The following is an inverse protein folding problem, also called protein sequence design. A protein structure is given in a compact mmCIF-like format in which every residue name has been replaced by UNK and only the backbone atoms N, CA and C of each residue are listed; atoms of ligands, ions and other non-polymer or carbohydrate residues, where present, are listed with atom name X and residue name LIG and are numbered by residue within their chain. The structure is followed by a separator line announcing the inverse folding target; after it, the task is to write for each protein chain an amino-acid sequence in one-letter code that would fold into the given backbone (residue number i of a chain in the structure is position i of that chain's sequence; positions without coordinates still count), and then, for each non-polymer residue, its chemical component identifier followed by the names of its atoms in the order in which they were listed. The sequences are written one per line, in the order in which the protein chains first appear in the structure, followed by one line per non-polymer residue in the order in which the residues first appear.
data_IF_402362710874
#
_entry.id   IF_402362710874
#
_cell.length_a   1.000
_cell.length_b   1.000
_cell.length_c   1.000
_cell.angle_alpha   90.00
_cell.angle_beta   90.00
_cell.angle_gamma   90.00
#
_symmetry.space_group_name_H-M   'P 1'
#
loop_
_entity.id
_entity.type
_entity.pdbx_description
1 polymer ?
#
# COMPACT_ATOMS: atom_id res chain seq x y z
N UNK A 1 -1.70 -0.92 -20.63
CA UNK A 1 -0.04 -0.83 -19.77
C UNK A 1 -0.63 -1.49 -18.37
N UNK A 2 0.05 -2.21 -17.98
CA UNK A 2 -0.73 -2.53 -16.53
C UNK A 2 0.41 -2.53 -15.31
N UNK A 3 0.26 -2.09 -14.64
CA UNK A 3 1.31 -2.02 -13.39
C UNK A 3 1.68 -0.86 -12.65
N UNK A 4 2.16 -0.65 -11.83
CA UNK A 4 2.58 0.79 -11.21
C UNK A 4 4.08 1.37 -11.37
N UNK A 5 3.98 2.29 -10.99
CA UNK A 5 6.02 2.78 -11.52
C UNK A 5 6.36 2.26 -10.26
N UNK A 6 7.53 1.48 -11.03
CA UNK A 6 8.79 0.78 -9.90
C UNK A 6 9.04 2.19 -8.82
N UNK A 7 9.69 3.13 -9.62
CA UNK A 7 11.01 4.19 -8.63
C UNK A 7 9.56 4.08 -7.77
N UNK A 8 8.59 4.37 -7.40
CA UNK A 8 7.59 4.76 -6.75
C UNK A 8 7.19 4.05 -5.84
N UNK A 9 7.04 2.51 -6.46
CA UNK A 9 7.24 1.45 -5.21
C UNK A 9 8.57 1.33 -4.64
N UNK A 10 9.58 1.84 -5.02
CA UNK A 10 10.87 1.50 -4.46
C UNK A 10 11.43 2.50 -3.31
N UNK A 11 10.08 3.48 -3.05
CA UNK A 11 10.09 4.38 -2.09
C UNK A 11 9.26 3.68 -0.80
N UNK A 12 8.17 2.55 -1.20
CA UNK A 12 8.21 1.93 0.26
C UNK A 12 8.86 1.30 1.19
N UNK A 13 8.78 1.53 2.06
CA UNK A 13 9.56 1.10 2.81
C UNK A 13 9.32 -0.32 3.24
N UNK A 14 8.22 -1.11 2.88
CA UNK A 14 7.89 -2.74 2.98
C UNK A 14 9.29 -2.67 1.58
N UNK A 15 9.42 -2.45 0.47
CA UNK A 15 9.87 -2.99 -1.07
C UNK A 15 11.67 -2.30 -1.01
N UNK A 16 12.13 -1.67 0.34
CA UNK A 16 12.98 -0.79 0.26
C UNK A 16 14.33 -1.62 0.25
N UNK A 17 14.24 -2.94 0.72
CA UNK A 17 15.68 -4.25 0.35
C UNK A 17 15.45 -4.83 -1.08
N UNK A 18 13.95 -4.64 -1.54
CA UNK A 18 14.34 -5.84 -3.15
C UNK A 18 14.33 -4.86 -4.09
N UNK A 19 15.19 -5.78 -4.96
CA UNK A 19 16.00 -5.73 -6.19
C UNK A 19 14.87 -4.95 -7.00
N UNK A 20 15.22 -3.94 -8.02
CA UNK A 20 14.68 -3.58 -9.32
C UNK A 20 13.25 -4.49 -10.03
N UNK A 21 14.14 -5.60 -9.97
CA UNK A 21 13.59 -6.57 -11.06
C UNK A 21 12.25 -7.31 -10.01
N UNK A 22 12.96 -7.36 -8.66
CA UNK A 22 11.82 -8.07 -7.62
C UNK A 22 10.24 -6.82 -7.60
N UNK A 23 11.33 -5.81 -7.55
CA UNK A 23 9.85 -4.72 -7.46
C UNK A 23 9.36 -4.41 -8.89
N UNK A 24 9.59 -4.89 -10.14
CA UNK A 24 9.21 -5.03 -11.15
C UNK A 24 7.84 -6.27 -11.12
N UNK A 25 8.31 -7.32 -10.89
CA UNK A 25 7.42 -8.85 -10.79
C UNK A 25 6.26 -8.03 -10.18
N UNK A 26 6.55 -7.12 -8.26
CA UNK A 26 5.12 -6.68 -7.72
C UNK A 26 4.38 -5.49 -8.29
N UNK A 27 5.25 -4.48 -9.53
CA UNK A 27 4.89 -3.70 -10.13
C UNK A 27 3.35 -4.17 -11.02
N UNK A 28 3.78 -5.47 -11.88
CA UNK A 28 2.76 -5.80 -12.70
C UNK A 28 1.59 -6.62 -12.25
N UNK A 29 1.09 -6.47 -10.53
CA UNK A 29 0.10 -7.53 -10.06
C UNK A 29 -0.85 -6.08 -9.72
N UNK A 30 0.09 -4.89 -9.39
CA UNK A 30 -1.10 -3.44 -9.62
C UNK A 30 -2.10 -3.51 -10.64
N UNK A 31 -3.62 -3.18 -10.32
CA UNK A 31 -4.83 -2.58 -10.81
C UNK A 31 -4.80 -1.04 -10.83
N UNK A 32 -4.75 -0.88 -11.99
CA UNK A 32 -5.69 0.87 -11.80
C UNK A 32 -7.15 0.73 -11.06
N UNK A 33 -7.30 1.75 -10.56
CA UNK A 33 -8.61 1.89 -9.96
C UNK A 33 -9.14 3.54 -9.76
N UNK A 34 -10.06 3.76 -10.00
CA UNK A 34 -10.87 5.11 -9.97
C UNK A 34 -11.79 5.63 -8.88
N UNK A 35 -11.28 6.21 -8.20
CA UNK A 35 -12.51 6.84 -7.71
C UNK A 35 -12.99 8.21 -7.42
N UNK A 36 -14.67 8.37 -7.48
CA UNK A 36 -14.65 9.93 -7.62
C UNK A 36 -14.56 10.44 -6.54
N UNK A 37 -14.44 11.98 -6.20
CA UNK A 37 -14.69 13.29 -5.09
C UNK A 37 -15.89 12.45 -4.18
N UNK A 38 -15.02 12.71 -3.11
CA UNK A 38 -16.12 12.12 -2.05
C UNK A 38 -16.55 10.64 -1.69
N UNK A 39 -15.93 9.78 -2.71
CA UNK A 39 -15.89 8.05 -2.22
C UNK A 39 -14.79 8.04 -1.44
N UNK A 40 -15.47 6.57 -0.48
CA UNK A 40 -14.54 6.19 0.67
C UNK A 40 -13.95 4.96 0.07
N UNK A 41 -12.31 5.30 -0.18
CA UNK A 41 -11.76 3.79 -1.00
C UNK A 41 -11.33 3.08 0.43
N UNK A 42 -11.01 3.11 1.88
CA UNK A 42 -11.09 2.50 2.64
C UNK A 42 -12.10 3.19 4.33
N UNK A 43 -12.56 2.05 4.55
CA UNK A 43 -13.11 2.42 5.84
C UNK A 43 -12.33 2.26 6.82
N UNK A 44 -12.60 3.05 8.29
CA UNK A 44 -12.16 2.20 9.59
C UNK A 44 -13.13 1.73 10.13
N UNK A 45 -12.33 0.47 10.59
CA UNK A 45 -12.76 -0.62 11.36
C UNK A 45 -13.10 -1.98 10.66
N UNK A 46 -13.24 -1.36 9.10
CA UNK A 46 -13.76 -2.62 8.03
C UNK A 46 -12.37 -3.74 7.73
N UNK A 47 -12.77 -4.44 7.45
CA UNK A 47 -11.44 -5.51 7.04
C UNK A 47 -11.24 -4.92 6.06
N UNK A 48 -9.61 -5.04 5.84
CA UNK A 48 -8.81 -4.38 4.59
C UNK A 48 -7.90 -5.67 3.84
N UNK A 49 -7.70 -6.30 2.86
CA UNK A 49 -6.57 -6.07 2.08
C UNK A 49 -5.78 -5.96 0.99
N UNK A 50 -6.08 -4.71 1.22
CA UNK A 50 -5.53 -4.03 -0.63
C UNK A 50 -4.04 -2.91 -0.02
N UNK A 51 -3.22 -2.78 -0.82
CA UNK A 51 -2.73 -1.98 -0.71
C UNK A 51 -2.60 -0.91 -2.08
N UNK A 52 -2.58 0.47 -1.61
CA UNK A 52 -2.75 1.78 -2.55
C UNK A 52 -1.55 2.65 -2.80
N UNK A 53 -1.43 2.87 -3.86
CA UNK A 53 -0.05 3.93 -4.51
C UNK A 53 -1.42 5.16 -5.13
N UNK A 54 -0.84 6.16 -4.72
CA UNK A 54 -1.84 7.00 -5.72
C UNK A 54 -0.72 7.54 -6.79
N UNK A 55 -1.66 7.86 -7.74
CA UNK A 55 -0.96 8.48 -9.35
C UNK A 55 -1.34 9.55 -8.84
N UNK A 56 -2.94 10.20 -9.37
CA UNK A 56 -3.43 11.65 -8.93
C UNK A 56 -4.52 11.77 -8.48
N UNK A 57 -4.54 12.65 -8.22
CA UNK A 57 -5.77 13.29 -7.38
C UNK A 57 -5.69 13.14 -5.55
N UNK A 58 -6.48 13.85 -4.55
CA UNK A 58 -6.09 13.78 -3.54
C UNK A 58 -6.87 12.50 -2.44
N UNK A 59 -6.64 12.65 -1.20
CA UNK A 59 -7.58 11.91 -0.69
C UNK A 59 -6.92 12.37 1.03
N UNK A 60 -8.10 12.09 1.57
CA UNK A 60 -8.01 12.94 3.32
C UNK A 60 -7.82 11.36 4.26
N UNK A 61 -7.28 11.24 5.41
CA UNK A 61 -6.92 10.21 6.31
C UNK A 61 -8.15 10.69 7.70
N UNK A 62 -8.75 10.09 7.85
CA UNK A 62 -9.79 10.31 9.26
C UNK A 62 -9.86 9.17 10.68
N UNK A 63 -9.50 9.21 11.32
CA UNK A 63 -9.74 8.61 12.84
C UNK A 63 -10.28 8.99 13.64
N UNK A 64 -11.96 8.24 13.86
CA UNK A 64 -12.76 8.83 14.71
C UNK A 64 -13.39 10.11 14.18
N UNK A 65 -13.14 10.28 12.79
CA UNK A 65 -14.25 11.46 11.68
C UNK A 65 -13.41 12.54 12.14
N UNK A 66 -12.68 12.83 12.71
CA UNK A 66 -11.37 13.77 12.33
C UNK A 66 -9.88 13.84 11.99
N UNK A 67 -9.68 13.85 10.88
CA UNK A 67 -8.99 14.42 9.79
C UNK A 67 -7.39 14.43 10.13
N UNK A 68 -6.77 13.44 9.58
CA UNK A 68 -4.85 13.75 10.58
C UNK A 68 -4.18 13.85 9.49
N UNK A 69 -4.63 13.92 8.02
CA UNK A 69 -3.77 13.61 7.14
C UNK A 69 -4.24 13.63 5.87
N UNK A 70 -3.18 14.49 4.82
CA UNK A 70 -4.00 14.31 3.61
C UNK A 70 -2.88 13.86 2.58
N UNK A 71 -3.50 13.06 1.52
CA UNK A 71 -2.34 12.11 0.97
C UNK A 71 -2.52 12.82 -0.32
N UNK A 72 -1.02 13.03 -1.21
CA UNK A 72 -1.55 12.81 -2.79
C UNK A 72 -0.40 12.15 -3.48
N UNK A 73 -0.45 12.73 -4.92
CA UNK A 73 0.13 11.39 -6.06
C UNK A 73 1.90 11.21 -5.52
N UNK A 74 2.12 10.20 -5.61
CA UNK A 74 3.43 9.33 -4.95
C UNK A 74 3.37 8.68 -3.31
N UNK A 75 2.22 8.90 -2.57
CA UNK A 75 1.63 8.67 -1.01
C UNK A 75 1.36 6.94 -1.38
N UNK A 76 1.10 6.32 -0.25
CA UNK A 76 0.72 5.10 -0.42
C UNK A 76 0.20 4.76 1.11
N UNK A 77 -0.52 3.76 0.75
CA UNK A 77 -1.20 3.61 2.29
C UNK A 77 -1.28 1.88 2.15
N UNK A 78 -1.79 1.29 3.55
CA UNK A 78 -2.29 -0.22 3.38
C UNK A 78 -1.17 -1.48 3.19
N UNK A 79 -0.22 -1.17 3.27
CA UNK A 79 1.13 -1.72 3.25
C UNK A 79 0.99 -3.00 3.75
N UNK A 80 0.67 -2.96 5.30
CA UNK A 80 0.60 -4.02 5.74
C UNK A 80 -0.54 -5.21 5.87
N UNK A 81 -1.61 -4.22 5.05
CA UNK A 81 -2.60 -5.43 4.28
C UNK A 81 -2.14 -6.43 3.71
N UNK A 82 -0.76 -6.36 3.12
CA UNK A 82 -0.40 -7.42 2.08
C UNK A 82 -0.69 -8.11 2.51
N UNK A 83 0.44 -8.38 4.02
CA UNK A 83 0.96 -9.46 4.82
C UNK A 83 -0.35 -9.69 5.97
N UNK A 84 -0.86 -8.55 6.55
CA UNK A 84 -1.59 -8.96 8.02
C UNK A 84 -2.89 -8.53 7.49
N UNK A 85 -4.17 -9.48 7.26
CA UNK A 85 -5.44 -8.99 6.80
C UNK A 85 -6.01 -8.46 8.21
N UNK A 86 -6.52 -7.47 8.13
CA UNK A 86 -7.03 -7.07 9.50
C UNK A 86 -7.48 -5.76 9.56
N UNK A 87 -8.14 -5.25 10.37
CA UNK A 87 -9.28 -4.11 10.55
C UNK A 87 -8.54 -2.85 10.17
N UNK A 88 -8.84 -1.87 9.20
CA UNK A 88 -8.27 -0.92 8.73
C UNK A 88 -8.58 0.30 9.98
N UNK A 89 -7.41 1.10 10.36
CA UNK A 89 -7.27 2.06 11.81
C UNK A 89 -7.92 3.02 10.77
N UNK A 90 -7.87 3.67 9.50
CA UNK A 90 -8.41 5.10 9.28
C UNK A 90 -9.39 4.96 8.41
N UNK A 91 -10.22 6.00 8.12
CA UNK A 91 -10.53 5.85 7.12
C UNK A 91 -10.03 6.97 5.93
N UNK A 92 -9.95 6.46 4.67
CA UNK A 92 -9.43 7.33 3.75
C UNK A 92 -10.73 7.59 2.33
N UNK A 93 -10.81 8.79 1.85
CA UNK A 93 -11.91 9.38 1.22
C UNK A 93 -11.13 10.52 0.02
N UNK A 94 -11.74 9.78 -0.75
CA UNK A 94 -11.08 10.86 -1.60
C UNK A 94 -11.71 12.19 -2.02
N UNK A 95 -11.31 13.26 -2.01
CA UNK A 95 -11.32 14.60 -1.68
C UNK A 95 -11.36 15.33 -3.15
N UNK A 96 -10.69 14.31 -4.27
CA UNK A 96 -11.07 14.83 -5.98
C UNK A 96 -11.10 13.99 -6.48
N UNK A 97 -11.40 13.78 -7.86
CA UNK A 97 -11.16 12.44 -8.48
C UNK A 97 -10.23 11.91 -8.60
N UNK A 98 -9.95 10.27 -8.01
CA UNK A 98 -8.48 9.90 -7.36
C UNK A 98 -8.17 8.61 -8.53
N UNK A 99 -6.84 8.59 -8.84
CA UNK A 99 -6.96 7.41 -9.77
C UNK A 99 -5.71 6.67 -8.93
N UNK A 100 -5.49 5.35 -8.79
CA UNK A 100 -4.49 4.71 -7.79
C UNK A 100 -4.42 3.39 -8.46
N UNK A 101 -3.08 3.07 -7.95
CA UNK A 101 -2.83 1.56 -7.85
C UNK A 101 -3.14 0.80 -7.08
N UNK A 102 -3.68 -0.75 -7.10
CA UNK A 102 -3.91 -1.22 -5.96
C UNK A 102 -3.56 -2.76 -6.46
N UNK A 103 -3.19 -3.45 -5.27
CA UNK A 103 -2.54 -4.46 -5.02
C UNK A 103 -3.49 -5.10 -3.70
N UNK A 104 -4.03 -6.56 -4.01
CA UNK A 104 -4.51 -7.48 -3.05
C UNK A 104 -3.55 -8.49 -2.14
N UNK A 105 -3.94 -8.69 -1.18
CA UNK A 105 -3.24 -10.12 -0.27
C UNK A 105 -3.54 -10.92 -1.34
N UNK A 106 -4.51 -11.42 -1.81
CA UNK A 106 -4.51 -12.56 -2.80
C UNK A 106 -3.91 -12.35 -3.82
N UNK A 107 -3.45 -11.44 -4.56
CA UNK A 107 -2.52 -11.20 -5.49
C UNK A 107 -1.09 -11.28 -5.29
N UNK A 108 -1.31 -10.85 -3.94
CA UNK A 108 0.21 -10.79 -3.45
C UNK A 108 1.50 -11.95 -2.88
N UNK A 109 0.18 -12.70 -2.28
CA UNK A 109 0.56 -13.88 -1.29
C UNK A 109 1.01 -14.98 -2.34
N UNK A 110 0.47 -15.24 -3.82
CA UNK A 110 0.97 -16.07 -4.68
C UNK A 110 2.37 -16.11 -4.90
N UNK A 111 2.79 -14.61 -5.01
CA UNK A 111 4.44 -14.31 -5.78
C UNK A 111 5.07 -14.37 -4.68
N UNK A 112 4.72 -14.30 -3.97
CA UNK A 112 6.01 -14.16 -2.17
C UNK A 112 5.62 -15.83 -2.03
N UNK A 113 5.11 -16.98 -1.69
CA UNK A 113 5.16 -17.65 -1.66
C UNK A 113 6.09 -18.43 -2.82
N UNK A 114 5.45 -18.09 -4.15
CA UNK A 114 6.74 -18.85 -5.21
C UNK A 114 8.36 -18.22 -5.23
N UNK A 115 8.24 -17.04 -4.29
CA UNK A 115 9.45 -16.37 -4.93
C UNK A 115 10.20 -16.07 -3.19
N UNK A 116 10.70 -17.17 -2.88
CA UNK A 116 11.16 -17.41 -0.97
C UNK A 116 12.54 -16.07 -0.99
N UNK A 117 13.08 -15.50 -2.00
CA UNK A 117 13.84 -15.04 -1.63
C UNK A 117 12.99 -13.09 -1.07
N UNK A 118 11.81 -12.50 -2.04
CA UNK A 118 11.47 -11.49 -2.08
C UNK A 118 11.00 -11.39 -0.73
N UNK A 119 10.12 -12.91 0.01
CA UNK A 119 9.72 -13.18 1.27
C UNK A 119 10.46 -12.56 2.37
N UNK A 120 11.98 -13.23 2.35
CA UNK A 120 13.07 -13.25 3.10
C UNK A 120 13.51 -11.67 3.31
N UNK A 121 13.41 -10.73 2.27
CA UNK A 121 13.58 -9.43 2.55
C UNK A 121 12.65 -8.54 2.52
N UNK A 122 11.23 -9.17 2.28
CA UNK A 122 10.13 -8.07 3.10
C UNK A 122 10.57 -8.55 4.80
N UNK A 123 10.46 -10.29 4.85
CA UNK A 123 11.18 -9.98 7.13
C UNK A 123 12.32 -9.19 7.03
N UNK A 124 12.64 -8.90 6.58
CA UNK A 124 14.34 -7.77 7.03
C UNK A 124 13.57 -6.33 6.91
N UNK A 125 12.67 -5.74 6.36
CA UNK A 125 12.55 -4.53 6.26
C UNK A 125 11.54 -4.63 7.19
N UNK A 126 10.05 -5.57 7.49
CA UNK A 126 9.32 -5.77 8.83
C UNK A 126 10.43 -5.94 10.01
N UNK A 127 11.08 -6.36 9.61
CA UNK A 127 12.67 -6.46 11.42
C UNK A 127 13.20 -5.12 11.89
N UNK A 128 13.57 -4.50 10.64
CA UNK A 128 14.24 -2.73 10.88
C UNK A 128 13.21 -2.36 11.23
N UNK A 129 11.82 -2.14 11.01
CA UNK A 129 10.40 -1.30 11.26
C UNK A 129 10.40 -1.62 13.00
N UNK A 130 10.27 -3.03 13.27
CA UNK A 130 9.92 -3.60 14.60
C UNK A 130 11.33 -3.05 15.39
N UNK A 131 12.48 -3.02 15.11
CA UNK A 131 13.59 -2.92 16.08
C UNK A 131 14.09 -1.08 16.21
N UNK A 132 14.00 -0.39 14.91
CA UNK A 132 13.36 0.96 15.34
C UNK A 132 12.37 1.67 16.41
N UNK A 133 11.09 0.35 16.19
CA UNK A 133 9.47 1.05 16.92
C UNK A 133 10.19 0.55 18.77
N UNK A 134 10.99 -0.62 18.53
CA UNK A 134 12.14 -1.07 20.23
C UNK A 134 12.69 0.29 20.56
N UNK A 135 13.44 0.76 19.84
CA UNK A 135 14.43 1.99 19.80
C UNK A 135 13.65 3.23 20.39
N UNK A 136 12.06 3.17 20.08
CA UNK A 136 11.52 4.19 20.02
C UNK A 136 10.99 4.74 21.74
#
# INVERSE_FOLDING_TARGET
MAGAPVAALQRVPLFSDLSEAEVQQIALLFKERHFVAGETVVKEGADGAAFFLIESGDAAVSVAGKERANLGPGDHFGEIALIDEGVRSATISATSDLVCYGLTLWEFRPLVVANGEIGWKLLQSLSKKLRSAELS
#
